data_IF_982269977742
#
_entry.id   IF_982269977742
#
_cell.length_a   1.000
_cell.length_b   1.000
_cell.length_c   1.000
_cell.angle_alpha   90.00
_cell.angle_beta   90.00
_cell.angle_gamma   90.00
#
_symmetry.space_group_name_H-M   'P 1'
#
loop_
_entity.id
_entity.type
_entity.pdbx_description
1 polymer ?
#
# COMPACT_ATOMS: atom_id res chain seq x y z
N UNK A 1 -7.44 -20.80 -3.35
CA UNK A 1 -8.36 -19.75 -2.96
C UNK A 1 -7.17 -19.15 -2.05
N UNK A 2 -6.49 -17.82 -2.36
CA UNK A 2 -5.52 -17.43 -1.82
C UNK A 2 -5.25 -16.38 -2.55
N UNK A 3 -4.47 -15.36 -1.67
CA UNK A 3 -3.58 -14.17 -2.38
C UNK A 3 -1.97 -14.21 -1.67
N UNK A 4 -1.84 -13.29 -3.24
CA UNK A 4 -0.16 -13.19 -3.42
C UNK A 4 -0.57 -11.73 -3.26
N UNK A 5 0.51 -11.05 -2.43
CA UNK A 5 1.10 -9.82 -2.48
C UNK A 5 2.64 -9.69 -2.85
N UNK A 6 3.32 -8.91 -3.89
CA UNK A 6 4.97 -8.31 -3.76
C UNK A 6 4.79 -7.53 -4.27
N UNK A 7 5.88 -6.76 -3.18
CA UNK A 7 5.95 -5.65 -3.16
C UNK A 7 7.84 -5.10 -3.62
N UNK A 8 8.40 -4.61 -4.15
CA UNK A 8 9.59 -3.59 -3.78
C UNK A 8 9.35 -1.90 -3.66
N UNK A 9 10.59 -1.54 -2.81
CA UNK A 9 10.62 -0.22 -2.58
C UNK A 9 11.32 -0.44 -1.02
N UNK A 10 11.01 1.21 -0.54
CA UNK A 10 11.51 1.53 0.76
C UNK A 10 10.61 0.50 1.84
N UNK A 11 10.55 -0.29 2.97
CA UNK A 11 9.59 -0.84 3.62
C UNK A 11 9.05 -1.85 2.77
N UNK A 12 9.56 -2.83 2.00
CA UNK A 12 8.22 -3.20 0.97
C UNK A 12 8.03 -4.16 2.27
N UNK A 13 8.72 -5.08 3.55
CA UNK A 13 8.35 -6.01 3.99
C UNK A 13 7.64 -5.53 4.96
N UNK A 14 7.38 -4.62 5.50
CA UNK A 14 6.09 -3.99 6.14
C UNK A 14 4.88 -3.83 5.46
N UNK A 15 5.13 -3.14 4.36
CA UNK A 15 4.10 -2.90 3.19
C UNK A 15 3.00 -4.03 3.38
N UNK A 16 3.94 -5.31 2.44
CA UNK A 16 3.27 -6.78 2.32
C UNK A 16 2.68 -7.00 3.81
N UNK A 17 3.45 -6.99 4.48
CA UNK A 17 2.64 -7.47 6.04
C UNK A 17 1.74 -6.42 6.54
N UNK A 18 1.75 -5.54 6.48
CA UNK A 18 0.27 -4.44 6.76
C UNK A 18 -0.67 -4.64 5.64
N UNK A 19 -0.08 -5.01 4.37
CA UNK A 19 -1.63 -5.18 3.30
C UNK A 19 -2.17 -6.47 3.41
N UNK A 20 -1.36 -7.56 3.71
CA UNK A 20 -2.40 -9.09 4.13
C UNK A 20 -3.05 -9.04 5.30
N UNK A 21 -2.85 -8.22 6.52
CA UNK A 21 -3.10 -7.93 7.61
C UNK A 21 -4.87 -7.22 7.20
N UNK A 22 -4.63 -6.40 6.65
CA UNK A 22 -5.96 -5.79 6.00
C UNK A 22 -6.93 -6.24 5.19
N UNK A 23 -6.51 -7.15 4.64
CA UNK A 23 -6.96 -8.40 3.65
C UNK A 23 -7.54 -9.36 4.69
N UNK A 24 -7.23 -9.57 5.59
CA UNK A 24 -7.66 -10.77 6.47
C UNK A 24 -8.62 -10.22 7.14
N UNK A 25 -8.60 -8.72 7.70
CA UNK A 25 -9.64 -8.05 8.21
C UNK A 25 -10.93 -7.62 7.80
N UNK A 26 -10.80 -7.58 6.53
CA UNK A 26 -12.18 -6.74 5.45
C UNK A 26 -12.77 -8.06 4.73
N UNK A 27 -11.66 -9.31 4.29
CA UNK A 27 -11.96 -9.89 3.31
C UNK A 27 -12.72 -10.96 4.22
N UNK A 28 -13.56 -12.12 3.29
CA UNK A 28 -14.34 -13.10 3.53
C UNK A 28 -13.96 -14.58 2.56
N UNK A 29 -13.98 -15.84 3.21
CA UNK A 29 -13.27 -16.80 2.54
C UNK A 29 -11.86 -17.04 2.86
N UNK A 30 -11.13 -18.11 1.83
CA UNK A 30 -10.47 -18.39 1.72
C UNK A 30 -9.26 -17.25 2.52
N UNK A 31 -8.87 -16.99 3.93
CA UNK A 31 -8.18 -16.19 4.17
C UNK A 31 -7.53 -15.57 5.53
N UNK A 32 -6.31 -15.50 6.15
CA UNK A 32 -5.90 -15.81 7.51
C UNK A 32 -5.85 -16.94 8.14
N UNK A 33 -5.38 -17.87 7.60
CA UNK A 33 -5.45 -19.59 7.43
C UNK A 33 -3.87 -19.47 7.78
N UNK A 34 -3.28 -19.97 6.73
CA UNK A 34 -1.64 -20.05 6.08
C UNK A 34 -1.50 -18.77 5.33
N UNK A 35 0.26 -18.74 6.15
CA UNK A 35 0.68 -17.97 5.25
C UNK A 35 2.59 -17.98 5.07
N UNK A 36 2.57 -17.82 3.87
CA UNK A 36 4.36 -18.08 3.66
C UNK A 36 4.98 -16.33 3.42
N UNK A 37 6.15 -16.23 3.78
CA UNK A 37 6.42 -15.02 3.98
C UNK A 37 7.79 -14.91 3.45
N UNK A 38 8.74 -14.03 2.54
CA UNK A 38 10.01 -13.83 2.03
C UNK A 38 10.59 -12.16 1.80
N UNK A 39 11.52 -12.22 2.20
CA UNK A 39 12.04 -10.73 2.28
C UNK A 39 13.71 -10.63 1.88
N UNK A 40 14.06 -9.94 1.06
CA UNK A 40 15.25 -9.71 0.76
C UNK A 40 15.68 -8.54 1.08
N UNK A 41 16.62 -8.72 1.88
CA UNK A 41 17.22 -7.23 2.93
C UNK A 41 18.25 -6.55 2.08
N UNK A 42 18.48 -4.88 2.20
CA UNK A 42 19.26 -4.60 1.20
C UNK A 42 20.80 -4.79 1.52
N UNK A 43 21.14 -5.56 2.54
CA UNK A 43 22.60 -6.01 2.32
C UNK A 43 22.16 -7.64 1.20
N UNK A 44 21.12 -8.30 0.42
CA UNK A 44 20.94 -9.51 -0.15
C UNK A 44 20.43 -10.82 0.56
N UNK A 45 20.35 -10.18 1.72
CA UNK A 45 19.47 -11.96 2.91
C UNK A 45 18.52 -11.91 2.48
N UNK A 46 18.41 -13.42 2.37
CA UNK A 46 16.97 -14.16 2.46
C UNK A 46 16.49 -14.20 3.82
N UNK A 47 15.11 -13.61 4.23
CA UNK A 47 14.42 -14.14 5.35
C UNK A 47 13.25 -14.49 5.10
N UNK A 48 12.79 -15.56 5.83
CA UNK A 48 11.27 -16.18 5.87
C UNK A 48 10.63 -16.10 6.86
N UNK A 49 9.75 -16.08 6.66
CA UNK A 49 8.65 -16.91 7.97
C UNK A 49 7.22 -17.51 7.58
N UNK A 50 6.93 -18.32 7.93
CA UNK A 50 5.15 -18.93 7.60
C UNK A 50 5.03 -19.44 8.64
N UNK A 51 3.28 -19.69 8.47
CA UNK A 51 2.54 -20.18 9.83
C UNK A 51 1.26 -21.01 8.92
N UNK A 52 0.71 -22.18 9.50
CA UNK A 52 -0.31 -23.03 9.19
C UNK A 52 -1.92 -22.18 9.20
N UNK A 53 -1.84 -21.42 10.13
CA UNK A 53 -2.65 -21.05 10.90
C UNK A 53 -2.89 -19.93 11.74
N UNK A 54 -4.07 -19.07 11.46
CA UNK A 54 -3.67 -17.86 12.22
C UNK A 54 -3.29 -16.37 11.54
N UNK A 55 -2.77 -16.90 10.10
CA UNK A 55 -2.01 -15.86 9.28
C UNK A 55 -1.20 -14.58 9.42
N UNK A 56 -1.20 -13.41 9.50
CA UNK A 56 -0.92 -12.40 10.48
C UNK A 56 -0.70 -12.37 11.35
N UNK A 57 -1.64 -13.03 12.04
CA UNK A 57 -1.51 -13.05 13.88
C UNK A 57 -0.60 -14.31 14.46
N UNK A 58 -0.36 -14.76 13.39
CA UNK A 58 0.67 -16.13 14.16
C UNK A 58 2.00 -15.95 13.12
N UNK A 59 2.08 -15.62 12.30
CA UNK A 59 3.35 -15.20 10.82
C UNK A 59 4.59 -15.04 11.89
N UNK A 60 4.33 -13.97 12.51
CA UNK A 60 6.01 -13.66 13.20
C UNK A 60 5.32 -14.08 14.76
N UNK A 61 6.75 -13.95 15.96
CA UNK A 61 6.98 -14.38 16.78
C UNK A 61 8.10 -13.49 17.62
N UNK A 62 7.37 -13.05 18.52
CA UNK A 62 8.80 -12.44 19.52
C UNK A 62 8.49 -13.00 20.64
N UNK A 63 9.67 -13.64 21.76
CA UNK A 63 9.81 -14.25 22.57
C UNK A 63 8.04 -15.36 22.73
N UNK A 64 7.39 -15.41 23.47
CA UNK A 64 6.03 -16.21 23.24
C UNK A 64 4.76 -15.30 22.96
N UNK A 65 4.94 -14.33 22.49
CA UNK A 65 3.81 -13.41 21.50
C UNK A 65 4.00 -13.56 20.15
N UNK A 66 2.83 -14.25 19.38
CA UNK A 66 2.44 -14.17 18.16
C UNK A 66 1.59 -12.77 17.82
N UNK A 67 1.98 -12.77 16.55
CA UNK A 67 1.35 -11.59 15.69
C UNK A 67 1.87 -10.24 16.20
N UNK A 68 3.08 -10.43 16.57
CA UNK A 68 3.71 -8.91 16.54
C UNK A 68 3.89 -8.53 15.38
N UNK A 69 4.52 -7.42 15.01
CA UNK A 69 5.22 -6.78 13.70
C UNK A 69 6.35 -7.68 13.33
N UNK A 70 6.57 -7.41 11.68
CA UNK A 70 8.00 -8.50 11.68
C UNK A 70 8.92 -7.43 11.98
N UNK A 71 10.27 -8.44 12.36
CA UNK A 71 11.22 -7.08 12.66
C UNK A 71 11.96 -6.60 12.08
N UNK A 72 12.96 -5.46 12.67
CA UNK A 72 13.24 -4.67 11.73
C UNK A 72 13.92 -4.64 10.40
N UNK A 73 14.67 -5.89 10.27
CA UNK A 73 15.03 -6.33 9.10
C UNK A 73 14.53 -6.67 8.13
N UNK A 74 13.28 -7.34 8.48
CA UNK A 74 12.08 -7.72 7.59
C UNK A 74 11.34 -6.50 7.14
N UNK A 75 11.07 -5.80 7.87
CA UNK A 75 10.33 -4.50 7.66
C UNK A 75 10.56 -3.00 6.75
N UNK A 76 11.91 -3.22 6.99
CA UNK A 76 13.00 -2.66 6.12
C UNK A 76 13.71 -2.99 4.39
N UNK A 77 12.93 -4.40 4.80
CA UNK A 77 13.61 -5.36 3.31
C UNK A 77 12.91 -3.89 2.44
N UNK A 78 13.75 -3.95 1.06
CA UNK A 78 13.14 -2.79 -0.41
C UNK A 78 12.61 -4.00 -0.80
N UNK A 79 12.39 -5.72 -1.07
CA UNK A 79 12.29 -6.52 -1.76
C UNK A 79 10.91 -7.96 -0.96
N UNK A 80 10.12 -7.94 -0.71
CA UNK A 80 8.77 -8.53 0.03
C UNK A 80 7.83 -9.05 -1.10
N UNK A 81 7.05 -10.52 -0.76
CA UNK A 81 6.73 -11.19 -0.73
C UNK A 81 5.54 -11.88 -0.29
N UNK A 82 4.19 -12.25 -0.29
CA UNK A 82 3.39 -13.26 0.62
C UNK A 82 2.49 -13.83 0.17
N UNK A 83 2.34 -15.08 0.23
CA UNK A 83 1.08 -16.26 -0.59
C UNK A 83 0.41 -16.58 0.99
N UNK A 84 -1.14 -16.16 0.79
CA UNK A 84 -1.80 -16.25 1.97
C UNK A 84 -2.78 -17.03 1.45
N UNK A 85 -4.15 -18.08 1.98
CA UNK A 85 -5.09 -18.35 2.24
C UNK A 85 -5.63 -18.81 3.83
N UNK A 86 -6.53 -20.02 3.67
CA UNK A 86 -7.38 -20.29 4.28
C UNK A 86 -6.52 -21.91 5.01
N UNK A 87 -6.33 -22.38 6.16
CA UNK A 87 -5.24 -23.48 6.41
C UNK A 87 -4.72 -24.47 5.97
N UNK A 88 -3.94 -25.14 6.46
CA UNK A 88 -4.53 -26.54 6.22
C UNK A 88 -3.45 -27.29 5.06
N UNK A 89 -2.76 -26.26 4.44
CA UNK A 89 -2.04 -26.22 3.08
C UNK A 89 -0.98 -27.64 3.29
N UNK A 90 -0.58 -28.68 2.44
CA UNK A 90 0.01 -29.21 2.28
C UNK A 90 1.75 -28.93 2.97
N UNK A 91 2.25 -29.29 3.83
CA UNK A 91 3.64 -29.36 4.01
C UNK A 91 4.98 -29.52 3.07
N UNK A 92 6.56 -28.93 2.96
CA UNK A 92 6.82 -28.06 3.22
C UNK A 92 5.91 -26.51 2.64
N UNK A 93 5.37 -25.36 3.48
CA UNK A 93 4.87 -24.62 3.24
C UNK A 93 5.67 -23.75 2.52
N UNK A 94 6.82 -23.48 2.14
CA UNK A 94 8.33 -22.80 1.88
C UNK A 94 7.34 -23.20 0.15
N UNK A 95 6.73 -24.01 0.05
CA UNK A 95 7.00 -24.34 -1.57
C UNK A 95 5.71 -23.71 -2.23
N UNK A 96 5.28 -23.15 -1.33
CA UNK A 96 3.95 -21.80 -2.55
C UNK A 96 4.67 -21.00 -2.94
N UNK A 97 6.03 -20.39 -2.47
CA UNK A 97 7.03 -19.39 -2.48
C UNK A 97 8.07 -19.57 -2.89
N UNK A 98 8.68 -19.63 -3.96
CA UNK A 98 10.08 -20.03 -4.95
C UNK A 98 10.95 -18.22 -4.51
N UNK A 99 11.97 -18.54 -4.21
CA UNK A 99 12.49 -17.27 -3.49
C UNK A 99 14.47 -17.53 -3.50
N UNK A 100 15.00 -17.05 -4.32
CA UNK A 100 16.77 -17.24 -4.01
C UNK A 100 17.03 -15.34 -4.31
N UNK A 101 18.08 -15.59 -2.88
CA UNK A 101 18.24 -14.12 -2.41
C UNK A 101 19.06 -13.17 -3.79
N UNK A 102 19.70 -13.81 -4.41
CA UNK A 102 20.52 -12.88 -5.66
C UNK A 102 19.74 -12.76 -7.09
N UNK A 103 18.44 -13.61 -6.99
CA UNK A 103 17.63 -13.41 -7.69
C UNK A 103 16.28 -12.90 -7.85
N UNK A 104 15.61 -13.20 -6.90
CA UNK A 104 14.48 -12.90 -6.78
C UNK A 104 13.16 -13.67 -5.67
N UNK A 105 12.14 -13.60 -5.79
CA UNK A 105 11.33 -13.99 -5.12
C UNK A 105 9.75 -14.34 -5.87
N UNK A 106 9.12 -15.65 -6.39
CA UNK A 106 8.21 -15.29 -7.06
C UNK A 106 6.80 -16.39 -6.21
N UNK A 107 5.71 -15.55 -6.10
CA UNK A 107 4.61 -15.81 -4.95
C UNK A 107 3.31 -15.95 -5.91
N UNK A 108 2.16 -15.86 -5.71
CA UNK A 108 0.75 -15.85 -6.35
C UNK A 108 -0.79 -16.63 -5.74
N UNK A 109 -1.26 -16.86 -6.52
CA UNK A 109 -2.37 -17.73 -6.25
C UNK A 109 -2.75 -18.76 -6.93
N UNK A 110 -3.82 -19.46 -6.22
CA UNK A 110 -4.15 -20.93 -6.81
C UNK A 110 -3.15 -21.79 -6.73
N UNK A 111 -2.14 -22.39 -7.67
CA UNK A 111 -1.26 -23.33 -7.34
C UNK A 111 0.09 -23.02 -7.80
N UNK A 112 0.90 -22.04 -7.32
CA UNK A 112 2.24 -21.59 -8.23
C UNK A 112 3.54 -22.75 -7.88
N UNK A 113 3.29 -23.82 -7.19
CA UNK A 113 3.83 -25.05 -6.88
C UNK A 113 3.59 -26.28 -7.86
N UNK A 114 2.16 -25.74 -8.45
CA UNK A 114 1.75 -27.25 -9.71
C UNK A 114 2.91 -27.21 -10.61
N UNK A 115 3.22 -28.58 -10.86
CA UNK A 115 4.13 -28.79 -11.73
C UNK A 115 4.18 -28.30 -13.30
N UNK A 116 4.85 -28.09 -14.10
CA UNK A 116 5.00 -27.53 -15.37
C UNK A 116 4.72 -28.85 -16.50
N UNK A 117 4.33 -28.63 -17.81
CA UNK A 117 4.82 -28.94 -18.49
C UNK A 117 6.20 -30.37 -19.04
N UNK A 118 7.21 -29.47 -18.18
CA UNK A 118 8.62 -29.65 -18.05
C UNK A 118 9.05 -30.35 -16.87
N UNK A 119 8.03 -30.68 -16.23
CA UNK A 119 8.11 -31.55 -14.58
C UNK A 119 8.78 -30.54 -13.52
N UNK A 120 9.12 -29.14 -13.71
CA UNK A 120 9.58 -28.35 -12.72
C UNK A 120 8.39 -27.73 -11.52
N UNK A 121 8.21 -27.27 -10.70
CA UNK A 121 7.17 -26.29 -10.33
C UNK A 121 7.20 -24.80 -10.47
N UNK A 122 5.89 -24.78 -11.33
CA UNK A 122 5.93 -23.35 -11.73
C UNK A 122 6.47 -21.76 -11.81
N UNK A 123 6.69 -21.69 -10.00
CA UNK A 123 7.42 -20.60 -9.85
C UNK A 123 8.95 -21.13 -9.43
N UNK A 124 9.13 -21.90 -9.21
CA UNK A 124 11.08 -22.32 -9.79
C UNK A 124 11.48 -22.15 -10.92
N UNK A 125 10.38 -22.72 -12.11
CA UNK A 125 10.36 -22.74 -13.86
C UNK A 125 10.52 -20.99 -13.63
N UNK A 126 9.79 -19.82 -12.87
CA UNK A 126 10.05 -18.38 -13.24
C UNK A 126 11.17 -18.01 -12.75
N UNK A 127 11.25 -18.32 -11.64
CA UNK A 127 12.97 -18.11 -11.20
C UNK A 127 13.95 -18.46 -11.38
N UNK A 128 13.81 -19.62 -12.53
CA UNK A 128 15.47 -20.24 -13.31
C UNK A 128 14.65 -18.94 -14.71
N UNK A 129 14.34 -18.62 -14.92
CA UNK A 129 13.75 -17.74 -16.49
C UNK A 129 14.58 -16.49 -15.92
N UNK A 130 13.99 -15.73 -14.55
CA UNK A 130 14.87 -14.65 -13.89
C UNK A 130 16.37 -15.13 -13.65
N UNK A 131 16.79 -15.92 -12.82
CA UNK A 131 18.49 -16.18 -12.77
C UNK A 131 19.16 -16.38 -14.12
N UNK A 132 18.50 -16.30 -15.51
CA UNK A 132 18.93 -16.94 -16.72
C UNK A 132 19.34 -15.58 -17.30
N UNK A 133 18.48 -14.29 -16.43
CA UNK A 133 18.46 -12.74 -16.73
C UNK A 133 17.12 -12.04 -17.42
N UNK A 134 16.40 -13.41 -17.33
CA UNK A 134 15.04 -12.55 -17.82
C UNK A 134 14.52 -11.19 -16.96
N UNK A 135 13.62 -10.57 -17.19
CA UNK A 135 13.07 -9.57 -15.95
C UNK A 135 11.76 -10.52 -15.65
N UNK A 136 10.85 -9.98 -15.00
CA UNK A 136 10.14 -10.68 -13.98
C UNK A 136 8.74 -10.66 -15.13
N UNK A 137 8.50 -9.65 -16.32
CA UNK A 137 7.85 -9.91 -17.02
C UNK A 137 7.71 -10.83 -17.98
N UNK A 138 9.15 -10.93 -18.23
CA UNK A 138 8.81 -11.77 -19.51
C UNK A 138 9.00 -13.34 -19.22
N UNK A 139 9.88 -13.38 -18.30
CA UNK A 139 9.49 -14.66 -17.73
C UNK A 139 8.66 -15.75 -16.97
N UNK A 140 7.66 -14.29 -16.36
CA UNK A 140 6.09 -15.14 -16.08
C UNK A 140 4.90 -15.02 -17.07
N UNK A 141 6.12 -14.03 -18.68
CA UNK A 141 4.89 -14.66 -19.86
C UNK A 141 5.45 -15.99 -20.55
N UNK A 142 6.83 -16.07 -20.65
CA UNK A 142 7.54 -17.71 -21.23
C UNK A 142 6.78 -18.72 -20.88
N UNK A 143 7.08 -18.63 -19.03
CA UNK A 143 6.96 -19.97 -18.19
C UNK A 143 4.89 -20.25 -18.48
N UNK A 144 4.10 -18.82 -18.46
CA UNK A 144 2.54 -19.10 -18.47
C UNK A 144 1.86 -18.96 -19.91
N UNK A 145 2.18 -18.94 -20.77
CA UNK A 145 2.02 -19.06 -22.04
C UNK A 145 2.64 -20.89 -22.23
N UNK A 146 3.89 -21.46 -22.22
CA UNK A 146 3.43 -22.60 -22.35
C UNK A 146 2.64 -23.49 -20.96
N UNK A 147 2.14 -23.44 -20.18
CA UNK A 147 1.52 -23.71 -19.49
C UNK A 147 0.27 -23.13 -19.28
N UNK A 148 -0.30 -22.50 -20.10
CA UNK A 148 -1.78 -21.64 -20.39
C UNK A 148 -3.15 -22.16 -19.49
N UNK A 149 -3.38 -23.75 -20.03
CA UNK A 149 -4.06 -24.68 -19.02
C UNK A 149 -3.73 -24.45 -17.27
N UNK A 150 -2.88 -23.96 -16.75
CA UNK A 150 -2.97 -24.64 -15.37
C UNK A 150 -3.30 -23.44 -14.92
N UNK A 151 -4.00 -23.69 -13.24
CA UNK A 151 -4.55 -23.26 -12.52
C UNK A 151 -3.65 -22.10 -11.65
N UNK A 152 -3.02 -21.37 -11.98
CA UNK A 152 -1.96 -20.58 -11.15
C UNK A 152 -1.83 -18.91 -11.68
N UNK A 153 -1.71 -18.19 -10.90
CA UNK A 153 -1.40 -16.66 -11.33
C UNK A 153 -0.03 -16.51 -10.24
N UNK A 154 0.60 -15.89 -10.89
CA UNK A 154 1.87 -15.88 -10.19
C UNK A 154 2.52 -14.01 -10.36
N UNK A 155 2.93 -13.94 -9.35
CA UNK A 155 3.96 -12.35 -8.64
C UNK A 155 5.16 -12.43 -8.91
N UNK A 156 6.30 -12.47 -9.69
CA UNK A 156 7.67 -12.53 -9.37
C UNK A 156 8.16 -11.04 -9.44
N UNK A 157 9.43 -10.95 -8.83
CA UNK A 157 9.94 -10.00 -8.26
C UNK A 157 11.25 -10.31 -7.72
N UNK A 158 12.09 -9.11 -8.25
CA UNK A 158 13.71 -9.28 -7.71
C UNK A 158 14.61 -7.75 -7.65
N UNK A 159 15.49 -7.58 -7.10
CA UNK A 159 16.87 -6.22 -7.56
C UNK A 159 17.08 -6.56 -9.27
N UNK A 160 17.00 -6.20 -9.90
CA UNK A 160 16.90 -5.59 -11.45
C UNK A 160 16.11 -6.61 -12.23
N UNK A 161 15.23 -7.35 -11.47
CA UNK A 161 14.05 -7.97 -12.31
C UNK A 161 13.13 -7.55 -12.66
N UNK A 162 12.88 -6.24 -11.69
CA UNK A 162 11.74 -5.38 -11.34
C UNK A 162 10.62 -6.46 -11.17
N UNK A 163 9.18 -5.90 -10.82
CA UNK A 163 7.75 -6.71 -10.42
C UNK A 163 6.85 -6.53 -11.44
N UNK A 164 6.22 -7.63 -11.68
CA UNK A 164 4.89 -8.11 -12.53
C UNK A 164 4.58 -9.39 -12.08
N UNK A 165 3.05 -9.34 -12.26
CA UNK A 165 1.86 -10.03 -12.26
C UNK A 165 1.48 -10.84 -13.49
N UNK A 166 0.96 -12.00 -13.33
CA UNK A 166 0.19 -12.80 -14.61
C UNK A 166 0.06 -13.92 -14.15
N UNK A 167 -1.75 -13.55 -14.63
CA UNK A 167 -2.59 -15.20 -14.54
C UNK A 167 -2.51 -15.76 -15.88
N UNK A 168 -2.02 -17.13 -15.81
CA UNK A 168 -2.57 -18.19 -16.83
C UNK A 168 -3.99 -18.10 -17.69
N UNK A 169 -3.93 -18.67 -18.77
CA UNK A 169 -5.09 -17.96 -19.55
C UNK A 169 -5.91 -18.83 -18.99
N UNK A 170 -5.98 -19.92 -18.30
CA UNK A 170 -7.16 -20.67 -17.92
C UNK A 170 -7.22 -19.66 -16.11
N UNK A 171 -6.75 -19.52 -15.80
CA UNK A 171 -6.99 -18.68 -14.06
C UNK A 171 -7.97 -17.41 -14.92
N UNK A 172 -7.37 -16.82 -15.64
CA UNK A 172 -8.33 -15.57 -16.38
C UNK A 172 -9.67 -15.46 -16.43
N UNK A 173 -10.22 -16.92 -16.88
CA UNK A 173 -11.75 -17.13 -17.39
C UNK A 173 -12.09 -16.98 -15.84
N UNK A 174 -11.65 -16.93 -14.91
CA UNK A 174 -12.46 -16.75 -13.76
C UNK A 174 -13.21 -16.14 -13.16
N UNK A 175 -14.78 -16.09 -12.35
CA UNK A 175 -15.15 -14.66 -12.42
C UNK A 175 -15.20 -14.24 -11.07
N UNK A 176 -14.16 -14.73 -10.21
CA UNK A 176 -13.88 -14.66 -8.31
C UNK A 176 -12.22 -14.04 -8.25
N UNK A 177 -11.35 -13.06 -9.23
CA UNK A 177 -10.39 -12.97 -9.18
C UNK A 177 -10.25 -11.49 -8.82
N UNK A 178 -9.63 -11.18 -8.36
CA UNK A 178 -9.31 -9.33 -7.86
C UNK A 178 -7.48 -9.05 -8.36
N UNK A 179 -7.27 -8.15 -8.72
CA UNK A 179 -6.06 -7.70 -9.20
C UNK A 179 -5.73 -6.31 -8.92
N UNK A 180 -4.80 -5.80 -8.42
CA UNK A 180 -4.25 -4.42 -8.65
C UNK A 180 -2.57 -4.43 -9.06
N UNK A 181 -2.64 -3.50 -9.66
CA UNK A 181 -1.19 -2.92 -9.52
C UNK A 181 -0.96 -1.74 -9.02
N UNK A 182 0.10 -0.68 -8.03
CA UNK A 182 0.39 0.43 -8.16
C UNK A 182 1.34 1.06 -7.91
N UNK A 183 2.10 2.08 -8.43
CA UNK A 183 3.46 2.46 -8.53
C UNK A 183 3.75 3.80 -7.96
N UNK A 184 4.05 4.26 -7.41
CA UNK A 184 4.60 5.91 -6.83
C UNK A 184 5.77 5.55 -6.40
N UNK A 185 6.92 6.95 -7.04
CA UNK A 185 8.28 7.15 -7.04
C UNK A 185 8.92 5.24 -7.77
N UNK A 186 9.51 5.11 -6.44
CA UNK A 186 10.61 3.82 -6.27
C UNK A 186 9.42 2.65 -6.25
N UNK A 187 8.56 3.20 -5.51
CA UNK A 187 7.44 1.75 -4.93
C UNK A 187 6.81 1.40 -5.60
N UNK A 188 6.58 -0.10 -5.96
CA UNK A 188 5.64 -0.63 -6.63
C UNK A 188 4.60 -1.96 -5.85
N UNK A 189 3.77 -2.58 -5.97
CA UNK A 189 2.85 -3.16 -5.45
C UNK A 189 2.20 -4.09 -6.27
N UNK A 190 2.01 -5.40 -6.48
CA UNK A 190 1.28 -6.48 -7.03
C UNK A 190 0.56 -7.01 -6.38
N UNK A 191 -1.11 -7.28 -6.68
CA UNK A 191 -1.64 -8.04 -5.57
C UNK A 191 -2.40 -9.06 -6.73
N UNK A 192 -2.83 -10.11 -6.46
CA UNK A 192 -3.40 -11.31 -7.36
C UNK A 192 -4.21 -11.82 -6.24
N UNK A 193 -5.56 -12.36 -6.11
CA UNK A 193 -6.44 -12.90 -5.21
C UNK A 193 -7.22 -13.63 -6.07
N UNK A 194 -7.80 -15.01 -5.34
CA UNK A 194 -9.01 -14.98 -5.67
C UNK A 194 -10.16 -16.07 -4.69
N UNK A 195 -11.33 -16.23 -4.86
CA UNK A 195 -11.76 -16.71 -3.71
C UNK A 195 -11.94 -16.29 -2.27
N UNK A 196 -11.74 -14.90 -1.85
CA UNK A 196 -11.82 -14.05 -1.13
C UNK A 196 -12.42 -12.61 -1.64
N UNK A 197 -13.20 -12.48 -1.01
CA UNK A 197 -14.72 -11.63 -1.40
C UNK A 197 -14.62 -10.35 -0.27
N UNK A 198 -14.44 -8.96 -0.45
CA UNK A 198 -14.85 -8.45 -1.95
C UNK A 198 -13.65 -8.26 -3.38
N UNK A 199 -14.00 -9.39 -4.78
CA UNK A 199 -13.01 -9.56 -5.33
C UNK A 199 -12.44 -8.50 -6.05
N UNK A 200 -13.01 -7.79 -6.26
CA UNK A 200 -12.39 -6.52 -7.05
C UNK A 200 -11.63 -5.27 -6.52
N UNK A 201 -12.61 -4.86 -5.47
CA UNK A 201 -12.24 -3.87 -4.22
C UNK A 201 -10.92 -4.37 -3.19
N UNK A 202 -11.13 -5.27 -3.00
CA UNK A 202 -9.63 -5.69 -1.72
C UNK A 202 -8.47 -5.48 -2.41
N UNK A 203 -8.17 -5.67 -3.85
CA UNK A 203 -6.77 -5.91 -4.16
C UNK A 203 -6.22 -4.54 -4.44
N UNK A 204 -7.79 -3.62 -5.05
CA UNK A 204 -7.19 -2.08 -4.96
C UNK A 204 -7.12 -1.66 -3.63
N UNK A 205 -7.94 -1.96 -2.58
CA UNK A 205 -7.43 -1.51 -1.22
C UNK A 205 -6.08 -1.86 -0.35
N UNK A 206 -5.58 -3.23 -0.96
CA UNK A 206 -4.60 -3.99 -0.55
C UNK A 206 -3.37 -3.23 -0.58
N UNK A 207 -3.15 -3.21 -2.27
CA UNK A 207 -2.16 -2.27 -3.23
C UNK A 207 -2.07 -0.78 -2.56
N UNK A 208 -3.22 0.05 -2.53
CA UNK A 208 -3.21 1.18 -1.72
C UNK A 208 -2.29 1.54 -0.25
N UNK A 209 -2.69 0.38 0.34
CA UNK A 209 -2.67 0.22 1.68
C UNK A 209 -1.00 0.28 1.86
N UNK A 210 -0.35 -1.03 0.88
CA UNK A 210 1.28 -1.13 0.41
C UNK A 210 1.70 -0.17 0.38
N UNK A 211 1.03 1.06 -0.98
CA UNK A 211 2.15 1.44 -1.16
C UNK A 211 2.03 2.80 -0.62
N UNK A 212 1.19 3.26 0.49
CA UNK A 212 1.18 4.28 1.44
C UNK A 212 1.84 3.68 2.17
N UNK A 213 3.04 2.45 2.90
CA UNK A 213 3.49 2.21 3.63
C UNK A 213 4.72 2.98 3.13
N UNK A 214 4.92 2.25 1.78
CA UNK A 214 6.67 2.17 1.50
C UNK A 214 6.66 3.86 0.77
N UNK A 215 5.75 4.78 0.66
CA UNK A 215 5.49 5.56 0.02
C UNK A 215 4.19 6.82 0.29
N UNK A 216 4.27 7.45 1.25
CA UNK A 216 2.88 8.12 1.72
C UNK A 216 2.28 9.24 0.93
N UNK A 217 1.37 9.47 0.66
CA UNK A 217 0.71 10.13 -0.26
C UNK A 217 1.10 11.64 -0.20
N UNK A 218 1.19 11.59 1.79
CA UNK A 218 1.41 13.00 2.16
C UNK A 218 1.91 12.51 3.31
N UNK A 219 3.82 13.00 3.55
CA UNK A 219 4.45 13.43 4.27
C UNK A 219 4.10 14.59 5.32
N UNK A 220 4.02 14.77 6.10
CA UNK A 220 3.75 16.37 6.63
C UNK A 220 4.95 17.16 6.72
N UNK A 221 5.18 18.35 6.09
CA UNK A 221 6.24 19.07 6.06
C UNK A 221 6.12 20.13 7.62
N UNK A 222 5.17 20.35 8.38
CA UNK A 222 4.87 20.83 9.14
C UNK A 222 2.99 20.74 9.55
N UNK A 223 2.84 21.85 10.38
CA UNK A 223 1.43 21.75 11.01
C UNK A 223 1.05 23.48 11.57
N UNK A 224 0.32 23.77 11.03
CA UNK A 224 -0.79 25.08 11.03
C UNK A 224 -1.24 24.97 12.23
N UNK A 225 -1.57 26.35 12.80
CA UNK A 225 -2.73 26.33 14.28
C UNK A 225 -3.59 27.10 13.78
N UNK A 226 -4.86 26.86 14.03
CA UNK A 226 -5.65 27.49 13.72
C UNK A 226 -6.43 27.65 14.95
N UNK A 227 -6.89 28.92 15.19
CA UNK A 227 -7.38 29.28 16.50
C UNK A 227 -8.87 30.16 15.83
N UNK A 228 -9.81 29.71 17.51
CA UNK A 228 -11.18 30.72 17.24
C UNK A 228 -10.90 32.11 17.09
N UNK A 229 -11.65 32.74 16.72
CA UNK A 229 -11.37 34.15 16.14
C UNK A 229 -10.39 34.48 14.60
N UNK A 230 -9.96 33.50 13.93
CA UNK A 230 -9.63 33.60 13.11
C UNK A 230 -10.74 33.76 11.37
N UNK A 231 -10.21 35.23 11.33
CA UNK A 231 -10.92 35.44 10.49
C UNK A 231 -11.06 34.78 8.78
N UNK A 232 -12.23 34.85 7.92
CA UNK A 232 -12.36 34.59 6.50
C UNK A 232 -12.17 35.65 5.90
N UNK A 233 -11.58 36.07 4.67
CA UNK A 233 -11.32 36.95 4.03
C UNK A 233 -12.19 36.61 2.50
N UNK A 234 -12.48 37.61 2.00
CA UNK A 234 -13.10 37.43 0.54
C UNK A 234 -11.80 37.33 -0.99
N UNK A 235 -11.19 36.13 -1.48
CA UNK A 235 -10.43 36.35 -2.16
C UNK A 235 -10.83 35.41 -3.18
N UNK A 236 -10.18 35.37 -4.80
CA UNK A 236 -10.38 34.59 -5.56
C UNK A 236 -10.78 33.37 -5.42
N UNK A 237 -9.73 32.67 -4.37
CA UNK A 237 -9.30 31.11 -4.26
C UNK A 237 -9.08 31.10 -3.08
N UNK A 238 -9.37 29.86 -2.54
CA UNK A 238 -8.55 29.33 -0.93
C UNK A 238 -7.19 29.49 -0.55
N UNK A 239 -7.14 30.47 0.38
CA UNK A 239 -5.80 30.02 0.56
C UNK A 239 -5.40 30.02 2.20
N UNK A 240 -4.29 29.48 3.35
CA UNK A 240 -4.14 29.95 4.06
C UNK A 240 -3.54 30.69 4.59
N UNK A 241 -3.51 31.91 5.02
CA UNK A 241 -2.51 32.57 5.27
C UNK A 241 -1.72 32.44 6.63
N UNK A 242 -0.23 32.71 6.92
CA UNK A 242 0.31 32.01 8.28
C UNK A 242 1.31 33.33 8.46
N UNK A 243 2.01 33.64 9.89
CA UNK A 243 2.88 34.12 10.21
C UNK A 243 4.27 32.97 10.17
N UNK A 244 5.37 33.49 10.75
CA UNK A 244 6.29 32.72 10.72
C UNK A 244 6.71 31.48 12.02
N UNK A 245 5.29 31.59 12.99
CA UNK A 245 5.32 30.58 13.43
C UNK A 245 4.33 29.43 13.12
N UNK A 246 3.70 29.68 12.12
CA UNK A 246 2.67 28.40 11.16
C UNK A 246 1.15 28.74 11.49
N UNK A 247 1.13 29.80 12.74
CA UNK A 247 -0.34 30.64 12.95
C UNK A 247 -1.03 30.96 11.94
N UNK A 248 -2.32 30.49 11.97
CA UNK A 248 -3.15 30.99 10.54
C UNK A 248 -3.30 32.52 11.35
N UNK A 249 -3.54 33.52 10.18
CA UNK A 249 -3.77 34.67 10.27
C UNK A 249 -5.41 34.65 9.66
N UNK A 250 -5.16 34.61 8.41
CA UNK A 250 -6.41 34.70 8.05
C UNK A 250 -6.58 33.56 7.08
N UNK A 251 -8.19 33.24 6.35
CA UNK A 251 -8.27 32.07 5.75
C UNK A 251 -8.84 32.41 4.45
N UNK A 252 -8.54 32.60 3.35
CA UNK A 252 -9.40 33.03 2.31
C UNK A 252 -9.81 32.29 1.41
N UNK A 253 -10.94 33.09 0.57
CA UNK A 253 -11.96 32.28 0.42
C UNK A 253 -13.08 33.03 -0.58
N UNK A 254 -13.08 31.88 -1.83
CA UNK A 254 -14.25 32.43 -2.55
C UNK A 254 -15.74 32.31 -2.78
N UNK A 255 -15.78 31.31 -1.19
CA UNK A 255 -17.36 30.89 -1.01
C UNK A 255 -17.75 31.95 -0.15
N UNK A 256 -17.91 33.32 -0.79
CA UNK A 256 -18.16 34.55 -0.07
C UNK A 256 -19.65 34.60 0.49
N UNK A 257 -20.62 33.45 0.48
CA UNK A 257 -21.44 33.36 1.48
C UNK A 257 -21.00 32.96 3.25
N UNK A 258 -19.79 32.78 3.56
CA UNK A 258 -19.41 32.06 4.39
C UNK A 258 -19.11 33.26 5.10
N UNK A 259 -19.10 34.83 4.68
CA UNK A 259 -18.24 35.73 5.33
C UNK A 259 -19.65 36.60 6.51
N UNK A 260 -20.76 35.66 5.90
CA UNK A 260 -21.73 36.07 6.74
C UNK A 260 -22.90 35.33 7.41
N UNK A 261 -23.59 35.85 8.50
CA UNK A 261 -24.44 34.58 9.24
C UNK A 261 -23.16 33.20 9.76
N UNK A 262 -23.95 32.19 10.47
CA UNK A 262 -23.28 31.02 11.02
C UNK A 262 -23.52 29.98 10.36
N UNK A 263 -22.04 28.88 9.83
CA UNK A 263 -22.00 27.84 9.22
C UNK A 263 -21.46 26.72 9.58
N UNK A 264 -22.10 25.65 9.64
CA UNK A 264 -20.82 24.31 9.68
C UNK A 264 -21.04 23.81 8.79
N UNK A 265 -19.17 24.30 8.50
CA UNK A 265 -18.86 23.77 6.89
C UNK A 265 -17.68 23.22 6.75
N UNK A 266 -16.73 22.91 5.50
CA UNK A 266 -15.68 23.49 5.42
C UNK A 266 -14.97 24.76 5.21
N UNK A 267 -13.98 25.20 6.02
CA UNK A 267 -13.54 26.51 5.83
C UNK A 267 -11.92 26.63 5.30
N UNK A 268 -11.07 25.31 5.90
CA UNK A 268 -10.06 25.31 5.02
C UNK A 268 -10.08 23.55 4.46
N UNK A 269 -9.98 23.40 3.12
CA UNK A 269 -9.85 23.14 2.45
C UNK A 269 -8.82 21.37 2.76
N UNK A 270 -9.10 20.76 1.78
CA UNK A 270 -8.20 19.41 1.66
C UNK A 270 -7.43 19.94 0.26
N UNK A 271 -6.16 20.43 0.31
CA UNK A 271 -5.17 20.61 -0.41
C UNK A 271 -5.36 22.27 -1.19
N UNK A 272 -5.33 23.08 0.25
CA UNK A 272 -5.65 24.14 -0.10
C UNK A 272 -3.95 24.79 0.53
N UNK A 273 -3.89 25.90 -0.45
CA UNK A 273 -2.40 26.54 -0.59
C UNK A 273 -2.34 26.78 1.18
N UNK A 274 -1.10 26.56 1.83
CA UNK A 274 -0.47 27.28 2.84
C UNK A 274 0.32 28.74 2.65
N UNK A 275 0.27 29.82 2.83
CA UNK A 275 1.15 31.00 2.39
C UNK A 275 1.63 31.47 3.66
N UNK A 276 2.96 31.73 3.78
CA UNK A 276 3.65 32.39 4.86
C UNK A 276 4.11 33.81 3.69
N UNK A 277 4.61 34.89 4.18
CA UNK A 277 5.15 35.74 3.85
C UNK A 277 4.60 36.18 1.57
N UNK A 278 3.74 35.86 1.28
CA UNK A 278 3.53 35.49 0.24
C UNK A 278 3.94 34.33 -1.13
N UNK A 279 4.20 33.12 -0.52
CA UNK A 279 5.08 32.20 -0.68
C UNK A 279 4.09 30.94 -0.02
N UNK A 280 3.73 29.85 -1.50
CA UNK A 280 3.43 28.59 -1.15
C UNK A 280 4.32 28.47 -0.32
N UNK A 281 4.46 27.45 1.44
CA UNK A 281 4.96 27.01 2.15
C UNK A 281 4.80 25.34 2.08
N UNK A 282 3.38 24.80 1.29
CA UNK A 282 2.68 23.75 1.15
C UNK A 282 1.13 23.45 1.37
N UNK A 283 0.64 22.35 1.29
CA UNK A 283 -1.10 22.32 1.04
C UNK A 283 -1.43 21.13 2.15
N UNK A 284 -3.01 21.90 2.78
CA UNK A 284 -3.31 21.09 3.32
C UNK A 284 -3.60 19.53 3.30
N UNK A 285 -3.36 18.75 4.10
CA UNK A 285 -3.63 17.31 4.29
C UNK A 285 -4.56 16.85 5.05
N UNK A 286 -5.60 17.54 5.41
CA UNK A 286 -6.79 17.28 6.43
C UNK A 286 -7.75 18.65 5.85
N UNK A 287 -8.96 18.35 5.81
CA UNK A 287 -10.09 18.77 5.83
C UNK A 287 -10.93 18.65 7.28
N UNK A 288 -10.61 19.97 8.12
CA UNK A 288 -11.50 19.79 9.94
C UNK A 288 -13.21 20.29 9.25
N UNK A 289 -14.14 19.81 10.31
CA UNK A 289 -15.16 20.44 10.25
C UNK A 289 -14.94 21.80 11.04
N UNK A 290 -15.68 22.77 10.33
CA UNK A 290 -15.56 24.10 11.04
C UNK A 290 -16.90 25.12 11.05
N UNK A 291 -17.02 25.17 12.42
CA UNK A 291 -18.10 26.26 12.49
C UNK A 291 -17.46 28.02 12.48
N UNK A 292 -18.17 28.52 11.13
CA UNK A 292 -18.09 29.93 10.85
C UNK A 292 -19.02 31.02 11.42
N UNK A 293 -18.73 32.12 12.27
CA UNK A 293 -20.04 33.21 12.52
C UNK A 293 -19.71 34.40 11.88
N UNK A 294 -20.57 35.10 11.27
CA UNK A 294 -20.02 36.48 10.87
C UNK A 294 -18.21 36.65 10.34
N UNK A 295 -18.35 35.67 9.47
CA UNK A 295 -16.86 35.30 8.74
C UNK A 295 -15.94 35.13 9.71
N UNK A 296 -15.75 34.84 10.80
CA UNK A 296 -14.72 34.26 11.59
C UNK A 296 -15.20 32.79 12.30
N UNK A 297 -13.59 32.06 12.21
CA UNK A 297 -13.53 30.20 12.66
C UNK A 297 -14.44 30.36 14.18
N UNK A 298 -15.35 30.09 14.23
CA UNK A 298 -15.68 29.66 15.91
C UNK A 298 -15.29 28.55 16.65
N UNK A 299 -15.55 27.46 15.83
CA UNK A 299 -14.58 26.43 16.14
C UNK A 299 -14.62 25.02 15.19
N UNK A 300 -12.76 24.35 15.22
CA UNK A 300 -12.80 23.51 13.98
C UNK A 300 -12.89 22.13 15.20
N UNK A 301 -13.82 21.21 14.90
CA UNK A 301 -13.91 19.67 14.74
C UNK A 301 -14.69 19.83 16.69
N UNK A 302 -15.30 20.98 17.07
CA UNK A 302 -15.62 21.26 18.85
C UNK A 302 -14.67 21.71 19.54
N UNK A 303 -13.33 22.20 18.78
CA UNK A 303 -12.28 22.95 19.74
C UNK A 303 -11.71 24.30 19.30
N UNK A 304 -11.52 24.74 20.03
CA UNK A 304 -10.88 26.19 19.99
C UNK A 304 -9.46 26.25 18.98
N UNK A 305 -8.95 25.62 19.57
CA UNK A 305 -7.81 25.45 18.72
C UNK A 305 -7.54 24.12 18.15
N UNK A 306 -6.63 24.13 17.08
CA UNK A 306 -7.05 22.82 16.05
C UNK A 306 -5.29 22.82 15.04
N UNK A 307 -5.03 22.17 15.29
CA UNK A 307 -3.59 21.87 14.21
C UNK A 307 -3.72 20.82 13.50
N UNK A 308 -3.41 21.63 11.93
CA UNK A 308 -3.90 21.04 10.55
C UNK A 308 -2.75 20.81 10.17
N UNK A 309 -2.28 19.58 9.77
CA UNK A 309 -0.71 18.94 8.96
C UNK A 309 -0.96 19.83 7.59
N UNK A 310 0.19 20.21 6.73
CA UNK A 310 0.59 20.36 5.36
C UNK A 310 1.57 20.02 5.14
N UNK A 311 1.61 19.06 3.93
CA UNK A 311 2.43 18.64 3.04
C UNK A 311 2.95 19.99 2.10
N UNK A 312 4.42 19.58 1.82
CA UNK A 312 5.30 20.30 0.67
C UNK A 312 4.50 20.29 -0.39
N UNK A 313 4.62 21.10 -1.33
CA UNK A 313 4.02 21.07 -2.94
C UNK A 313 4.50 19.88 -3.59
N UNK A 314 4.00 19.18 -4.23
CA UNK A 314 4.38 18.37 -4.66
C UNK A 314 5.18 18.17 -5.40
N UNK A 315 6.71 18.30 -5.63
CA UNK A 315 7.62 18.51 -6.69
C UNK A 315 6.77 18.48 -7.68
N UNK A 316 6.79 19.82 -8.88
CA UNK A 316 6.25 19.28 -10.29
C UNK A 316 7.95 18.66 -10.92
N UNK A 317 7.75 17.14 -11.24
CA UNK A 317 8.63 16.79 -11.49
C UNK A 317 8.95 16.88 -13.31
N UNK A 318 10.01 17.98 -13.56
CA UNK A 318 10.08 18.33 -14.93
C UNK A 318 10.82 17.34 -15.96
#
# INVERSE_FOLDING_TARGET
MTIGIGAMGPQAGLAVFRALRAAERVGTGSIGGFAVFAAITADGRLLRAETQRGGTSTLFTEGEMTGPLPSTEIADAPCAAVISSGPDRPAPLMQFLAADADTGLVTGHRLPNAYSVSGLPLNQAVLAEMNAGAIAADALKKVLDENADRDVGMIALGPGCGLAARNSAFVGKRPDLGSARRVRGEACVEVLHNAIAPHQSLAALVADIALDVMAPLYTPTGTIIVNAGTPLVAADRHRIIVDGDCVVQSIETDAHYLLSGRWNCAALYLGAPVVQDGRIIGHTTAEPNVVVDGGAVVSLSGKQQFSIPFSAPASAKK
#
